data_IF_039488343498
#
_entry.id   IF_039488343498
#
_cell.length_a   1.000
_cell.length_b   1.000
_cell.length_c   1.000
_cell.angle_alpha   90.00
_cell.angle_beta   90.00
_cell.angle_gamma   90.00
#
_symmetry.space_group_name_H-M   'P 1'
#
loop_
_entity.id
_entity.type
_entity.pdbx_description
1 polymer ?
#
# COMPACT_ATOMS: atom_id res chain seq x y z
N UNK A 1 -39.27 9.86 0.46
CA UNK A 1 -38.01 9.41 0.32
C UNK A 1 -37.79 9.09 -1.19
N UNK A 2 -36.72 9.74 -1.78
CA UNK A 2 -36.64 9.80 -3.20
C UNK A 2 -35.88 8.59 -3.14
N UNK A 3 -36.16 7.96 -3.88
CA UNK A 3 -35.46 6.88 -4.87
C UNK A 3 -35.01 8.04 -6.59
N UNK A 4 -33.38 7.81 -6.09
CA UNK A 4 -32.59 8.25 -7.44
C UNK A 4 -32.50 6.91 -7.93
N UNK A 5 -32.62 6.46 -8.89
CA UNK A 5 -32.58 5.63 -10.10
C UNK A 5 -31.11 5.92 -10.32
N UNK A 6 -30.11 4.66 -9.70
CA UNK A 6 -28.90 4.50 -10.42
C UNK A 6 -28.19 3.20 -10.33
N UNK A 7 -27.75 3.34 -11.47
CA UNK A 7 -27.06 1.56 -12.26
C UNK A 7 -26.84 0.85 -11.22
N UNK A 8 -26.01 1.36 -9.69
CA UNK A 8 -25.63 0.63 -8.57
C UNK A 8 -25.78 1.70 -7.11
N UNK A 9 -26.02 0.82 -6.33
CA UNK A 9 -25.88 1.17 -4.84
C UNK A 9 -24.36 0.60 -4.05
N UNK A 10 -23.70 1.13 -3.57
CA UNK A 10 -23.07 0.53 -2.61
C UNK A 10 -23.52 0.79 -1.29
N UNK A 11 -23.14 -0.15 -0.37
CA UNK A 11 -23.91 -0.72 0.83
C UNK A 11 -22.26 -0.25 1.74
N UNK A 12 -22.06 0.62 2.45
CA UNK A 12 -20.52 0.89 3.32
C UNK A 12 -21.23 0.27 4.58
N UNK A 13 -20.85 -1.22 5.26
CA UNK A 13 -20.96 -1.87 6.66
C UNK A 13 -20.28 -1.42 7.62
N UNK A 14 -20.74 -1.32 9.21
CA UNK A 14 -19.59 -1.15 9.97
C UNK A 14 -19.80 -2.57 10.87
N UNK A 15 -19.16 -3.24 10.99
CA UNK A 15 -18.96 -4.80 11.78
C UNK A 15 -18.02 -4.28 13.06
N UNK A 16 -19.31 -4.92 13.83
CA UNK A 16 -17.69 -5.42 15.43
C UNK A 16 -16.96 -6.43 15.23
N UNK A 17 -16.08 -6.51 16.07
CA UNK A 17 -15.09 -7.58 16.16
C UNK A 17 -15.88 -9.04 16.03
N UNK A 18 -16.48 -9.16 16.71
CA UNK A 18 -17.54 -10.61 16.56
C UNK A 18 -18.71 -10.80 15.48
N UNK A 19 -18.39 -10.22 14.68
CA UNK A 19 -19.43 -9.98 12.88
C UNK A 19 -20.60 -9.49 13.05
N UNK A 20 -20.91 -8.78 13.99
CA UNK A 20 -22.19 -8.04 14.01
C UNK A 20 -22.36 -6.96 13.44
N UNK A 21 -23.13 -6.49 12.36
CA UNK A 21 -23.26 -5.39 11.46
C UNK A 21 -24.55 -4.50 12.84
N UNK A 22 -23.07 -3.22 13.15
CA UNK A 22 -23.69 -2.07 13.87
C UNK A 22 -24.80 -1.32 12.58
N UNK A 23 -24.50 -0.88 11.99
CA UNK A 23 -24.87 0.22 11.10
C UNK A 23 -23.94 0.34 9.71
N UNK A 24 -24.82 0.64 8.61
CA UNK A 24 -24.76 0.75 7.44
C UNK A 24 -25.04 2.48 6.80
N UNK A 25 -24.45 2.44 5.49
CA UNK A 25 -24.97 3.62 4.73
C UNK A 25 -25.03 3.01 3.39
N UNK A 26 -25.89 3.52 3.01
CA UNK A 26 -26.49 3.56 1.04
C UNK A 26 -26.09 4.22 0.15
N UNK A 27 -25.17 4.39 -0.82
CA UNK A 27 -25.11 5.79 -1.85
C UNK A 27 -25.27 4.89 -3.13
N UNK A 28 -25.38 5.69 -3.65
CA UNK A 28 -25.08 5.94 -5.42
C UNK A 28 -23.36 4.93 -5.70
N UNK A 29 -23.11 4.29 -6.36
CA UNK A 29 -21.89 3.56 -6.48
C UNK A 29 -21.17 4.44 -7.28
N UNK A 30 -21.35 5.48 -7.74
CA UNK A 30 -20.63 6.83 -8.71
C UNK A 30 -19.72 7.31 -7.88
N UNK A 31 -20.34 7.44 -6.14
CA UNK A 31 -19.75 8.50 -5.59
C UNK A 31 -18.27 7.55 -4.36
N UNK A 32 -17.24 7.91 -4.86
CA UNK A 32 -15.89 7.28 -3.96
C UNK A 32 -16.16 7.39 -2.67
N UNK A 33 -15.82 6.06 -2.03
CA UNK A 33 -16.32 5.71 -0.84
C UNK A 33 -15.28 6.85 0.54
N UNK A 34 -14.38 7.35 -0.04
CA UNK A 34 -13.84 7.81 1.49
C UNK A 34 -14.40 9.20 1.21
N UNK A 35 -15.55 9.90 0.54
CA UNK A 35 -15.88 10.89 1.02
C UNK A 35 -17.04 10.67 1.97
N UNK A 36 -17.80 9.44 2.01
CA UNK A 36 -18.91 9.32 3.09
C UNK A 36 -18.25 8.53 4.14
N UNK A 37 -17.03 8.20 4.15
CA UNK A 37 -16.45 7.40 5.26
C UNK A 37 -16.72 8.55 6.82
N UNK A 38 -17.00 9.57 6.67
CA UNK A 38 -17.42 10.46 7.72
C UNK A 38 -19.04 10.33 8.22
N UNK A 39 -19.33 10.39 7.25
CA UNK A 39 -21.37 10.19 7.76
C UNK A 39 -21.32 8.62 8.49
N UNK A 40 -20.43 7.92 7.97
CA UNK A 40 -20.54 6.29 8.26
C UNK A 40 -19.64 6.43 10.09
N UNK A 41 -18.51 7.30 10.17
CA UNK A 41 -18.30 7.22 11.62
C UNK A 41 -18.62 8.16 12.44
N UNK A 42 -19.55 8.84 11.96
CA UNK A 42 -20.73 10.04 13.16
C UNK A 42 -21.85 8.89 13.66
N UNK A 43 -21.86 7.66 12.65
CA UNK A 43 -22.66 6.76 13.17
C UNK A 43 -22.00 5.84 14.39
N UNK A 44 -20.77 6.00 14.23
CA UNK A 44 -20.43 5.20 15.45
C UNK A 44 -19.71 6.00 16.64
N UNK A 45 -19.51 7.19 16.45
CA UNK A 45 -19.61 8.27 18.00
C UNK A 45 -20.15 7.18 19.26
N UNK A 46 -21.37 6.82 19.27
CA UNK A 46 -21.61 5.93 20.37
C UNK A 46 -21.14 5.13 20.99
N UNK A 47 -20.43 3.97 20.15
CA UNK A 47 -19.55 2.92 20.49
C UNK A 47 -18.35 3.74 20.82
N UNK A 48 -17.68 4.86 20.74
CA UNK A 48 -16.28 5.04 20.74
C UNK A 48 -15.28 4.26 20.42
N UNK A 49 -14.84 3.71 19.39
CA UNK A 49 -14.03 2.81 18.99
C UNK A 49 -12.64 3.31 19.73
N UNK A 50 -11.64 2.47 20.24
CA UNK A 50 -10.31 3.14 20.23
C UNK A 50 -9.16 2.34 18.80
N UNK A 51 -10.25 1.69 18.36
CA UNK A 51 -9.32 0.88 17.03
C UNK A 51 -10.41 1.36 15.61
N UNK A 52 -9.75 1.60 14.80
CA UNK A 52 -10.99 1.26 13.09
C UNK A 52 -10.32 0.39 12.32
N UNK A 53 -10.39 -0.78 11.47
CA UNK A 53 -10.09 -1.51 10.86
C UNK A 53 -10.95 -0.95 9.65
N UNK A 54 -10.24 -0.47 8.30
CA UNK A 54 -10.74 0.04 7.49
C UNK A 54 -10.26 -0.49 5.93
N UNK A 55 -10.85 -1.03 5.16
CA UNK A 55 -9.92 -1.53 4.05
C UNK A 55 -9.60 -0.11 3.04
N UNK A 56 -8.55 -0.71 2.48
CA UNK A 56 -7.62 0.15 1.72
C UNK A 56 -8.21 1.07 0.58
N UNK A 57 -9.42 0.90 0.12
CA UNK A 57 -10.32 2.27 -0.14
C UNK A 57 -10.64 3.03 1.01
N UNK A 58 -10.39 3.39 1.97
CA UNK A 58 -10.17 4.30 2.96
C UNK A 58 -8.94 5.08 3.47
N UNK A 59 -7.84 4.18 2.55
CA UNK A 59 -6.64 4.33 2.97
C UNK A 59 -6.62 6.06 2.43
N UNK A 60 -6.73 6.79 3.21
CA UNK A 60 -6.52 8.69 2.54
C UNK A 60 -5.57 8.97 3.27
N UNK A 61 -4.98 10.04 3.36
CA UNK A 61 -4.77 10.98 4.56
C UNK A 61 -5.69 12.24 4.95
N UNK A 62 -6.55 12.05 4.24
CA UNK A 62 -7.83 12.95 4.85
C UNK A 62 -8.57 12.49 6.27
N UNK A 63 -8.72 11.16 5.40
CA UNK A 63 -9.48 9.78 6.54
C UNK A 63 -8.33 9.65 7.71
N UNK A 64 -7.42 9.33 7.64
CA UNK A 64 -6.05 8.96 8.66
C UNK A 64 -6.03 10.43 9.49
N UNK A 65 -5.93 11.52 9.21
CA UNK A 65 -5.57 12.72 9.69
C UNK A 65 -6.93 12.64 10.71
N UNK A 66 -8.03 12.86 10.34
CA UNK A 66 -9.85 12.83 10.80
C UNK A 66 -9.77 11.68 12.01
N UNK A 67 -9.26 10.55 11.72
CA UNK A 67 -9.16 9.42 12.63
C UNK A 67 -8.31 9.56 13.79
N UNK A 68 -6.97 9.94 13.66
CA UNK A 68 -6.34 10.85 14.38
C UNK A 68 -6.21 12.16 15.33
N UNK A 69 -7.28 13.07 15.18
CA UNK A 69 -8.19 13.72 15.66
C UNK A 69 -8.91 13.36 16.39
N UNK A 70 -9.59 12.66 16.27
CA UNK A 70 -10.66 12.24 17.06
C UNK A 70 -10.41 10.90 18.40
N UNK A 71 -8.65 10.57 18.21
CA UNK A 71 -7.98 10.12 19.29
C UNK A 71 -8.24 8.25 18.79
N UNK A 72 -8.84 8.11 17.75
CA UNK A 72 -8.88 6.80 17.37
C UNK A 72 -7.64 6.16 16.62
N UNK A 73 -7.46 4.72 16.27
CA UNK A 73 -6.30 4.41 15.97
C UNK A 73 -6.71 3.56 14.55
N UNK A 74 -5.98 4.36 13.55
CA UNK A 74 -6.90 3.97 12.32
C UNK A 74 -5.30 2.66 11.90
N UNK A 75 -6.35 1.47 11.71
CA UNK A 75 -5.68 0.08 11.30
C UNK A 75 -5.68 0.25 10.09
N UNK A 76 -4.84 0.06 8.48
CA UNK A 76 -4.91 0.57 7.16
C UNK A 76 -4.29 -1.51 6.58
N UNK A 77 -4.37 -1.94 5.56
CA UNK A 77 -3.95 -2.57 5.18
C UNK A 77 -2.46 -2.02 4.43
N UNK A 78 -1.59 -3.10 4.59
CA UNK A 78 0.08 -2.91 4.09
C UNK A 78 -0.56 -3.24 2.97
N UNK A 79 -0.11 -1.45 2.24
CA UNK A 79 0.34 -1.29 0.70
C UNK A 79 1.94 -1.42 0.57
N UNK A 80 2.38 -2.16 -0.28
CA UNK A 80 3.63 -2.43 -1.08
C UNK A 80 3.79 -1.87 -1.36
N UNK A 81 4.86 -0.99 -1.11
CA UNK A 81 6.13 0.06 -1.83
C UNK A 81 6.15 -0.03 -3.20
N UNK A 82 5.43 0.37 -4.16
CA UNK A 82 5.83 0.75 -5.92
C UNK A 82 7.08 1.18 -5.87
N UNK A 83 8.41 0.48 -6.09
CA UNK A 83 10.02 0.84 -6.37
C UNK A 83 9.50 1.87 -7.73
N UNK A 84 10.58 2.53 -7.54
CA UNK A 84 10.86 3.46 -8.64
C UNK A 84 10.53 2.67 -9.90
N UNK A 85 9.73 3.11 -11.14
CA UNK A 85 9.76 2.14 -12.18
C UNK A 85 10.55 2.26 -13.33
N UNK A 86 12.38 2.80 -13.11
CA UNK A 86 13.14 3.30 -13.65
C UNK A 86 14.41 2.07 -12.90
N UNK A 87 14.09 1.73 -11.79
CA UNK A 87 15.33 0.82 -11.51
C UNK A 87 14.59 -1.15 -11.30
N UNK A 88 15.78 -1.26 -11.91
CA UNK A 88 15.83 -2.79 -11.81
C UNK A 88 15.63 -3.81 -10.45
N UNK A 89 14.47 -4.51 -10.51
CA UNK A 89 13.99 -5.56 -9.45
C UNK A 89 15.20 -6.59 -9.41
N UNK A 90 15.48 -7.37 -8.19
CA UNK A 90 16.51 -8.74 -7.91
C UNK A 90 16.32 -9.27 -8.92
N UNK A 91 14.75 -9.40 -9.01
CA UNK A 91 14.55 -10.87 -10.20
C UNK A 91 15.02 -10.43 -11.44
N UNK A 92 15.49 -9.17 -12.11
CA UNK A 92 15.64 -8.67 -13.53
C UNK A 92 17.30 -9.51 -13.51
N UNK A 93 18.52 -10.07 -12.55
CA UNK A 93 19.34 -9.93 -12.22
C UNK A 93 19.44 -11.56 -12.44
N UNK A 94 21.02 -12.16 -13.57
CA UNK A 94 20.87 -13.63 -13.41
C UNK A 94 21.97 -13.90 -12.50
N UNK A 95 22.72 -14.67 -11.99
CA UNK A 95 23.72 -15.04 -11.70
C UNK A 95 24.49 -16.51 -11.96
N UNK A 96 25.63 -15.54 -12.41
CA UNK A 96 26.33 -17.23 -12.99
C UNK A 96 27.25 -17.21 -12.22
N UNK A 97 27.34 -18.79 -11.99
CA UNK A 97 28.20 -19.45 -10.95
C UNK A 97 29.65 -19.73 -11.60
N UNK A 98 29.92 -19.40 -12.81
CA UNK A 98 31.46 -19.60 -13.29
C UNK A 98 32.34 -18.49 -13.33
N UNK A 99 31.56 -17.35 -12.96
CA UNK A 99 32.21 -16.46 -12.98
C UNK A 99 32.44 -15.35 -11.74
N UNK A 100 31.12 -15.86 -11.16
CA UNK A 100 30.69 -15.24 -9.42
C UNK A 100 30.29 -14.23 -9.73
N UNK A 101 29.67 -13.81 -10.78
CA UNK A 101 28.91 -12.73 -10.88
C UNK A 101 27.43 -12.46 -11.44
N UNK A 102 27.05 -11.62 -10.81
CA UNK A 102 25.35 -10.87 -11.10
C UNK A 102 25.36 -10.53 -12.86
N UNK A 103 24.95 -10.63 -14.00
CA UNK A 103 24.26 -10.46 -14.82
C UNK A 103 23.01 -9.31 -15.15
N UNK A 104 22.89 -8.32 -15.12
CA UNK A 104 21.63 -7.01 -15.60
C UNK A 104 21.40 -7.28 -16.98
N UNK A 105 19.72 -6.92 -17.00
CA UNK A 105 19.17 -6.86 -18.20
C UNK A 105 19.95 -6.64 -19.61
N UNK A 106 20.56 -5.42 -19.58
CA UNK A 106 21.79 -4.60 -20.29
C UNK A 106 22.87 -5.40 -20.08
N UNK A 107 23.43 -6.86 -20.04
CA UNK A 107 24.97 -7.59 -20.18
C UNK A 107 25.72 -6.93 -19.20
N UNK A 108 25.31 -6.01 -18.04
CA UNK A 108 26.61 -5.59 -17.41
C UNK A 108 26.61 -6.34 -16.31
N UNK A 109 27.88 -6.55 -16.10
CA UNK A 109 28.80 -7.12 -15.17
C UNK A 109 28.44 -6.51 -13.69
N UNK A 110 27.82 -7.25 -12.59
CA UNK A 110 27.76 -6.95 -11.30
C UNK A 110 29.10 -7.85 -10.43
N UNK A 111 30.22 -7.29 -9.89
CA UNK A 111 31.38 -7.91 -9.00
C UNK A 111 30.78 -8.16 -7.93
N UNK A 112 31.19 -8.82 -7.41
CA UNK A 112 31.76 -8.94 -5.42
C UNK A 112 32.72 -7.97 -5.11
N UNK A 113 32.31 -7.26 -4.08
CA UNK A 113 32.82 -6.22 -3.61
C UNK A 113 33.61 -5.86 -1.99
N UNK A 114 32.50 -6.53 -0.90
CA UNK A 114 32.51 -6.88 0.07
C UNK A 114 31.32 -7.31 0.55
N UNK A 115 31.79 -8.29 1.87
CA UNK A 115 30.62 -8.56 2.70
C UNK A 115 30.35 -7.57 3.73
N UNK A 116 29.52 -7.28 4.05
CA UNK A 116 28.83 -6.23 4.98
C UNK A 116 28.99 -7.13 6.39
N UNK A 117 29.34 -6.46 7.82
CA UNK A 117 28.82 -7.13 8.82
C UNK A 117 27.98 -7.56 9.34
N UNK A 118 27.10 -8.22 8.46
CA UNK A 118 25.75 -8.48 8.70
C UNK A 118 25.60 -9.70 7.74
N UNK A 119 26.59 -9.64 6.55
CA UNK A 119 26.44 -11.30 6.12
C UNK A 119 26.23 -10.63 4.49
N UNK A 120 25.34 -9.73 4.18
CA UNK A 120 25.51 -9.21 3.45
C UNK A 120 26.69 -9.20 1.89
N UNK A 121 26.29 -9.70 0.55
CA UNK A 121 27.36 -9.49 -0.43
C UNK A 121 26.98 -8.16 -0.89
N UNK A 122 28.05 -7.24 -0.92
CA UNK A 122 27.85 -5.90 -1.58
C UNK A 122 28.11 -6.18 -3.43
N UNK A 123 27.56 -6.12 -4.00
CA UNK A 123 27.72 -6.37 -5.74
C UNK A 123 27.46 -5.18 -5.94
N UNK A 124 28.71 -4.57 -6.60
CA UNK A 124 28.26 -2.93 -7.60
C UNK A 124 28.90 -3.36 -9.18
N UNK A 125 28.17 -1.80 -9.68
CA UNK A 125 28.74 -2.34 -11.14
C UNK A 125 30.19 -1.59 -11.01
N UNK A 126 31.01 -1.90 -12.32
CA UNK A 126 32.20 -1.74 -12.83
C UNK A 126 31.56 0.25 -13.34
N UNK A 127 32.82 1.04 -12.60
CA UNK A 127 32.89 2.37 -12.35
C UNK A 127 32.39 3.03 -13.75
N UNK A 128 33.05 2.09 -14.88
CA UNK A 128 32.99 3.01 -16.19
C UNK A 128 31.36 3.19 -16.39
N UNK A 129 30.87 2.23 -16.25
CA UNK A 129 29.23 1.76 -16.94
C UNK A 129 28.36 2.82 -16.53
N UNK A 130 28.78 3.20 -15.64
CA UNK A 130 27.62 4.09 -14.36
C UNK A 130 26.83 5.06 -14.62
N UNK A 131 27.35 6.24 -16.34
CA UNK A 131 26.70 6.74 -16.40
C UNK A 131 25.52 7.03 -17.66
N UNK A 132 25.28 6.15 -17.92
CA UNK A 132 23.91 5.37 -18.88
C UNK A 132 23.06 4.86 -18.06
N UNK A 133 23.03 4.20 -17.15
CA UNK A 133 21.70 2.86 -17.11
C UNK A 133 21.38 2.75 -15.52
N UNK A 134 20.34 2.51 -15.13
CA UNK A 134 19.47 2.58 -13.96
C UNK A 134 19.36 1.33 -13.51
N UNK A 135 20.73 0.33 -13.53
CA UNK A 135 20.91 -0.60 -12.48
C UNK A 135 21.34 0.32 -10.97
#
# INVERSE_FOLDING_TARGET
MFHKEVFAYNAQVDCYKHGWALDFTVEADNIHDSQFFPVLLAKLEPFSPEFIIADSGYKTPSVAKFLLENWIIPVFPYTRPRGRRDFLRLKDFVYNEYSDCYLCLENQVLTYRTTTREGYRDIKAIPKFVRSISC
#
